data_IF_642392780039
#
_entry.id   IF_642392780039
#
_cell.length_a   1.000
_cell.length_b   1.000
_cell.length_c   1.000
_cell.angle_alpha   90.00
_cell.angle_beta   90.00
_cell.angle_gamma   90.00
#
_symmetry.space_group_name_H-M   'P 1'
#
loop_
_entity.id
_entity.type
_entity.pdbx_description
1 polymer ?
#
# COMPACT_ATOMS: atom_id res chain seq x y z
N UNK A 1 -10.80 -8.58 -6.95
CA UNK A 1 -10.87 -6.81 -6.46
C UNK A 1 -9.46 -6.52 -5.06
N UNK A 2 -8.57 -5.67 -5.63
CA UNK A 2 -7.66 -5.70 -4.69
C UNK A 2 -7.46 -4.59 -3.61
N UNK A 3 -7.44 -5.11 -2.22
CA UNK A 3 -7.62 -3.90 -0.96
C UNK A 3 -5.89 -3.65 -0.56
N UNK A 4 -5.36 -2.52 -0.14
CA UNK A 4 -4.66 -1.81 -0.15
C UNK A 4 -5.08 -1.03 1.13
N UNK A 5 -4.47 -1.81 2.57
CA UNK A 5 -4.12 -0.77 3.84
C UNK A 5 -3.12 -1.27 4.57
N UNK A 6 -2.85 0.03 5.46
CA UNK A 6 -1.59 -0.63 7.25
C UNK A 6 -1.94 -1.76 7.58
N UNK A 7 -1.21 -3.04 8.02
CA UNK A 7 -1.57 -3.73 8.81
C UNK A 7 -1.27 -3.96 9.50
N UNK A 8 -2.09 -4.50 11.06
CA UNK A 8 -1.98 -4.49 12.30
C UNK A 8 -3.08 -3.41 12.96
N UNK A 9 -2.77 -3.26 13.95
CA UNK A 9 -3.80 -2.43 14.60
C UNK A 9 -4.46 -0.97 13.86
N UNK A 10 -3.60 -0.80 12.75
CA UNK A 10 -3.97 0.90 12.09
C UNK A 10 -5.30 0.44 11.41
N UNK A 11 -5.09 -1.00 10.36
CA UNK A 11 -6.51 -1.24 9.51
C UNK A 11 -7.55 -1.52 10.65
N UNK A 12 -7.65 -1.96 11.56
CA UNK A 12 -8.84 -2.06 12.55
C UNK A 12 -9.42 -0.74 13.28
N UNK A 13 -8.49 0.39 13.12
CA UNK A 13 -8.67 1.82 14.01
C UNK A 13 -8.79 2.75 12.90
N UNK A 14 -7.98 2.51 12.02
CA UNK A 14 -8.14 4.25 10.75
C UNK A 14 -9.17 3.65 9.63
N UNK A 15 -9.24 2.23 9.74
CA UNK A 15 -10.15 1.71 8.74
C UNK A 15 -9.53 2.56 7.46
N UNK A 16 -8.12 2.54 6.78
CA UNK A 16 -7.73 3.26 6.37
C UNK A 16 -7.34 2.26 4.66
N UNK A 17 -7.94 2.44 4.06
CA UNK A 17 -7.97 1.16 2.69
C UNK A 17 -8.51 2.14 1.22
N UNK A 18 -7.68 1.67 0.30
CA UNK A 18 -7.90 2.29 -1.16
C UNK A 18 -8.37 0.84 -1.57
N UNK A 19 -9.15 0.50 -2.13
CA UNK A 19 -9.82 -0.11 -3.34
C UNK A 19 -9.77 -0.11 -4.82
N UNK A 20 -8.52 -1.18 -5.06
CA UNK A 20 -8.70 -1.35 -6.99
C UNK A 20 -9.43 -2.29 -7.40
N UNK A 21 -9.87 -2.08 -8.89
CA UNK A 21 -10.56 -3.40 -9.31
C UNK A 21 -9.30 -4.15 -10.00
N UNK A 22 -9.86 -5.55 -10.50
CA UNK A 22 -8.48 -6.18 -10.97
C UNK A 22 -9.10 -6.25 -12.48
N UNK A 23 -7.63 -6.79 -13.41
CA UNK A 23 -6.66 -6.41 -13.06
C UNK A 23 -6.39 -4.76 -13.03
N UNK A 24 -4.51 -5.28 -11.92
CA UNK A 24 -4.06 -3.52 -12.00
C UNK A 24 -2.23 -3.98 -12.24
N UNK A 25 -2.11 -2.57 -12.47
CA UNK A 25 -0.33 -2.87 -13.08
C UNK A 25 0.27 -2.14 -11.70
N UNK A 26 1.54 -2.21 -11.29
CA UNK A 26 2.52 -1.49 -10.53
C UNK A 26 2.40 0.03 -10.21
N UNK A 27 2.01 0.48 -11.21
CA UNK A 27 1.62 2.12 -11.11
C UNK A 27 0.33 2.58 -9.90
N UNK A 28 -0.77 1.49 -10.53
CA UNK A 28 -1.83 1.67 -9.97
C UNK A 28 -2.11 1.23 -8.69
N UNK A 29 -1.17 0.01 -8.21
CA UNK A 29 -0.37 -0.20 -6.95
C UNK A 29 0.16 0.92 -6.21
N UNK A 30 1.30 1.24 -6.94
CA UNK A 30 2.34 2.43 -6.32
C UNK A 30 1.24 3.42 -5.86
N UNK A 31 0.19 3.66 -6.30
CA UNK A 31 -0.91 4.97 -6.49
C UNK A 31 -1.44 4.68 -4.95
N UNK A 32 -2.07 3.51 -5.04
CA UNK A 32 -3.39 2.64 -3.95
C UNK A 32 -2.41 2.91 -2.58
N UNK A 33 -1.19 2.60 -2.39
CA UNK A 33 -0.33 2.39 -1.45
C UNK A 33 -0.04 4.42 -1.20
N UNK A 34 0.25 5.13 -1.77
CA UNK A 34 0.11 7.19 -1.45
C UNK A 34 -1.05 7.49 -1.11
N UNK A 35 -2.35 6.52 -1.33
CA UNK A 35 -3.93 7.03 -1.02
C UNK A 35 -3.73 6.93 0.18
N UNK A 36 -3.61 5.88 0.95
CA UNK A 36 -3.28 5.82 2.33
C UNK A 36 -3.29 6.96 2.92
N UNK A 37 -4.24 7.56 3.51
CA UNK A 37 -3.87 8.45 5.41
C UNK A 37 -2.65 7.90 6.38
N UNK A 38 -2.37 6.87 6.07
CA UNK A 38 -0.93 6.63 6.88
C UNK A 38 -0.09 6.19 5.95
N UNK A 39 0.06 6.72 4.66
CA UNK A 39 1.22 6.79 3.69
C UNK A 39 2.72 6.89 4.53
N UNK A 40 2.67 8.16 5.08
CA UNK A 40 3.91 8.42 5.90
C UNK A 40 4.29 7.65 6.51
N UNK A 41 3.48 6.89 6.94
CA UNK A 41 4.17 5.57 7.95
C UNK A 41 5.13 4.76 7.02
N UNK A 42 5.05 4.40 5.91
CA UNK A 42 5.83 3.88 4.81
C UNK A 42 7.20 4.56 4.72
N UNK A 43 7.58 5.99 4.56
CA UNK A 43 8.47 6.63 4.27
C UNK A 43 9.68 6.61 5.36
N UNK A 44 8.92 5.82 6.53
CA UNK A 44 10.44 5.88 7.63
C UNK A 44 9.97 6.79 9.05
N UNK A 45 9.74 6.15 9.97
CA UNK A 45 9.18 7.22 11.44
C UNK A 45 9.65 7.04 12.20
N UNK A 46 10.42 7.95 12.91
CA UNK A 46 11.04 7.51 14.39
C UNK A 46 12.63 6.77 14.19
N UNK A 47 13.47 7.43 13.07
CA UNK A 47 14.34 6.57 12.43
C UNK A 47 14.67 5.41 11.86
N UNK A 48 13.39 4.88 11.81
CA UNK A 48 12.78 3.91 10.77
C UNK A 48 13.14 4.33 9.32
N UNK A 49 13.73 2.87 8.64
CA UNK A 49 14.04 2.51 7.06
C UNK A 49 12.45 2.88 6.33
N UNK A 50 12.82 3.34 5.75
CA UNK A 50 11.71 3.88 4.24
C UNK A 50 11.77 1.99 4.31
N UNK A 51 10.22 1.78 3.56
CA UNK A 51 10.10 0.68 3.22
C UNK A 51 10.35 1.25 1.54
N UNK A 52 10.56 -0.24 0.70
CA UNK A 52 10.85 -0.33 -1.03
C UNK A 52 9.23 -0.16 -1.41
N UNK A 53 9.07 0.80 -1.63
CA UNK A 53 7.24 0.56 -2.42
C UNK A 53 7.27 0.67 -3.48
N UNK A 54 8.47 0.60 -4.73
CA UNK A 54 8.52 0.11 -5.86
C UNK A 54 8.66 -1.44 -5.73
N UNK A 55 9.62 -1.93 -4.93
CA UNK A 55 9.41 -3.35 -4.85
C UNK A 55 7.90 -4.03 -4.25
N UNK A 56 7.41 -3.13 -3.60
CA UNK A 56 6.11 -4.18 -3.20
C UNK A 56 5.12 -3.54 -4.22
N UNK A 57 5.24 -2.61 -5.04
CA UNK A 57 4.20 -2.67 -5.95
C UNK A 57 4.32 -3.38 -7.42
N UNK A 58 5.60 -3.79 -8.00
CA UNK A 58 6.06 -4.90 -8.38
C UNK A 58 5.05 -6.45 -8.24
N UNK A 59 5.58 -6.77 -7.13
CA UNK A 59 5.19 -8.05 -6.54
C UNK A 59 3.89 -8.43 -6.32
N UNK A 60 3.05 -7.18 -6.05
CA UNK A 60 1.65 -7.07 -5.98
C UNK A 60 0.63 -7.21 -7.47
N UNK A 61 1.38 -6.54 -8.07
CA UNK A 61 1.10 -6.45 -9.36
C UNK A 61 0.88 -7.97 -10.44
N UNK A 62 2.69 -8.73 -10.10
CA UNK A 62 2.40 -9.78 -10.41
C UNK A 62 2.02 -10.96 -10.06
N UNK A 63 1.23 -10.52 -8.63
CA UNK A 63 -0.11 -11.59 -7.85
C UNK A 63 -1.52 -11.05 -8.61
N UNK A 64 -1.40 -9.98 -8.92
CA UNK A 64 -2.82 -8.97 -9.43
C UNK A 64 -3.35 -9.63 -10.87
N UNK A 65 -2.44 -9.86 -11.61
CA UNK A 65 -2.32 -10.60 -13.11
C UNK A 65 -3.25 -10.97 -13.70
#
# INVERSE_FOLDING_TARGET
TLAVGLGGVWVEVLRDTALRVLPVDAAEVRTALSELRGAALLDGVRGGRPADLDAVAEVVAEIAA
#
